data_IF_433132783090
#
_entry.id   IF_433132783090
#
_cell.length_a   1.000
_cell.length_b   1.000
_cell.length_c   1.000
_cell.angle_alpha   90.00
_cell.angle_beta   90.00
_cell.angle_gamma   90.00
#
_symmetry.space_group_name_H-M   'P 1'
#
loop_
_entity.id
_entity.type
_entity.pdbx_description
1 polymer ?
#
# COMPACT_ATOMS: atom_id res chain seq x y z
N UNK A 1 -17.24 -8.42 -18.96
CA UNK A 1 -17.42 -10.38 -18.41
C UNK A 1 -16.61 -10.91 -18.71
N UNK A 2 -15.44 -11.26 -17.49
CA UNK A 2 -14.35 -12.38 -17.57
C UNK A 2 -14.55 -13.67 -17.46
N UNK A 3 -14.63 -15.01 -17.92
CA UNK A 3 -14.68 -16.37 -17.75
C UNK A 3 -13.58 -16.77 -16.54
N UNK A 4 -14.54 -16.86 -15.33
CA UNK A 4 -13.85 -17.80 -14.54
C UNK A 4 -13.44 -18.71 -14.87
N UNK A 5 -11.86 -19.42 -14.67
CA UNK A 5 -11.65 -20.51 -14.43
C UNK A 5 -12.07 -21.19 -13.12
N UNK A 6 -13.01 -22.09 -13.60
CA UNK A 6 -13.62 -23.15 -12.46
C UNK A 6 -12.71 -24.18 -12.57
N UNK A 7 -11.94 -24.15 -10.95
CA UNK A 7 -11.62 -25.44 -10.69
C UNK A 7 -12.08 -26.55 -9.64
N UNK A 8 -12.34 -27.40 -10.75
CA UNK A 8 -13.68 -28.50 -10.58
C UNK A 8 -12.86 -29.13 -9.36
N UNK A 9 -13.27 -29.62 -8.46
CA UNK A 9 -13.25 -30.81 -7.22
C UNK A 9 -13.69 -31.97 -7.37
N UNK A 10 -13.14 -33.53 -7.63
CA UNK A 10 -14.01 -34.75 -7.80
C UNK A 10 -14.12 -35.41 -6.35
N UNK A 11 -14.61 -35.75 -5.78
CA UNK A 11 -15.04 -36.90 -4.75
C UNK A 11 -15.69 -38.18 -5.10
N UNK A 12 -14.60 -39.22 -4.90
CA UNK A 12 -15.68 -40.63 -5.38
C UNK A 12 -16.59 -41.18 -3.94
N UNK A 13 -17.79 -41.41 -4.05
CA UNK A 13 -18.60 -41.64 -2.99
C UNK A 13 -19.29 -43.34 -3.69
N UNK A 14 -18.65 -44.14 -2.61
CA UNK A 14 -18.61 -45.41 -2.86
C UNK A 14 -20.10 -46.23 -2.08
N UNK A 15 -20.75 -46.70 -2.89
CA UNK A 15 -21.70 -47.71 -2.06
C UNK A 15 -21.11 -48.68 -1.68
N UNK A 16 -21.19 -49.31 -0.64
CA UNK A 16 -20.68 -50.29 -0.15
C UNK A 16 -21.72 -51.48 -0.19
N UNK A 17 -21.16 -52.39 -1.46
CA UNK A 17 -21.59 -53.60 -1.60
C UNK A 17 -20.23 -53.92 -1.38
N UNK A 18 -19.67 -55.23 -0.45
CA UNK A 18 -18.52 -55.74 -0.04
C UNK A 18 -17.37 -56.02 -1.13
N UNK A 19 -16.18 -56.09 -0.69
CA UNK A 19 -15.17 -56.82 -1.34
C UNK A 19 -14.44 -56.26 -2.22
N UNK A 20 -12.89 -55.75 -1.98
CA UNK A 20 -11.48 -55.18 -2.98
C UNK A 20 -11.11 -53.99 -3.28
N UNK A 21 -9.90 -53.90 -3.28
CA UNK A 21 -8.69 -53.21 -3.05
C UNK A 21 -8.34 -52.45 -4.56
N UNK A 22 -8.16 -51.00 -4.25
CA UNK A 22 -7.00 -49.72 -4.94
C UNK A 22 -6.39 -49.81 -6.31
N UNK A 23 -6.25 -48.37 -6.24
CA UNK A 23 -5.50 -47.80 -7.37
C UNK A 23 -6.37 -47.04 -8.67
N UNK A 24 -5.97 -45.52 -8.52
CA UNK A 24 -5.00 -44.80 -9.60
C UNK A 24 -5.23 -44.95 -10.78
N UNK A 25 -5.15 -43.88 -11.83
CA UNK A 25 -4.38 -42.86 -11.90
C UNK A 25 -4.78 -41.32 -12.95
N UNK A 26 -3.79 -40.35 -12.50
CA UNK A 26 -3.79 -39.32 -13.72
C UNK A 26 -4.62 -38.51 -14.85
N UNK A 27 -4.29 -37.18 -14.54
CA UNK A 27 -4.11 -36.09 -15.13
C UNK A 27 -4.40 -35.66 -16.86
N UNK A 28 -4.74 -34.91 -17.44
CA UNK A 28 -4.94 -34.45 -18.99
C UNK A 28 -4.55 -32.98 -18.78
N UNK A 29 -4.01 -32.56 -19.43
CA UNK A 29 -3.38 -31.56 -20.30
C UNK A 29 -4.33 -30.53 -21.18
N UNK A 30 -4.51 -29.20 -21.34
CA UNK A 30 -5.20 -28.45 -22.41
C UNK A 30 -4.23 -28.07 -23.52
N UNK A 31 -4.65 -28.39 -24.88
CA UNK A 31 -4.04 -27.68 -26.26
C UNK A 31 -4.25 -26.34 -26.21
N UNK A 32 -2.93 -25.68 -26.48
CA UNK A 32 -3.24 -24.55 -27.18
C UNK A 32 -3.44 -24.43 -28.63
N UNK A 33 -4.02 -23.57 -29.05
CA UNK A 33 -4.83 -23.20 -30.64
C UNK A 33 -6.36 -23.94 -30.66
N UNK A 34 -7.26 -22.91 -30.52
CA UNK A 34 -8.50 -22.53 -31.48
C UNK A 34 -9.23 -21.24 -31.25
N UNK A 35 -8.80 -20.31 -31.74
CA UNK A 35 -9.18 -19.03 -32.40
C UNK A 35 -8.84 -19.36 -33.40
N UNK A 36 -9.48 -19.56 -34.73
CA UNK A 36 -9.75 -19.31 -35.82
C UNK A 36 -10.57 -19.75 -36.84
N UNK A 37 -11.91 -19.75 -37.39
CA UNK A 37 -12.65 -20.31 -38.38
C UNK A 37 -13.35 -19.68 -38.32
N UNK A 38 -13.97 -18.50 -39.38
CA UNK A 38 -14.99 -18.41 -40.25
C UNK A 38 -14.96 -17.04 -40.89
N UNK A 39 -14.21 -16.41 -41.76
CA UNK A 39 -14.49 -15.47 -43.23
C UNK A 39 -15.06 -14.49 -43.47
N UNK A 40 -14.69 -13.91 -44.35
CA UNK A 40 -13.74 -13.70 -45.51
C UNK A 40 -12.99 -12.61 -45.48
N UNK A 41 -11.73 -12.39 -46.26
CA UNK A 41 -11.07 -11.37 -46.74
C UNK A 41 -11.32 -9.47 -46.55
N UNK A 42 -10.42 -9.18 -45.75
CA UNK A 42 -9.82 -7.82 -45.85
C UNK A 42 -8.30 -7.79 -45.44
N UNK A 43 -7.32 -7.54 -46.64
CA UNK A 43 -5.69 -7.19 -46.47
C UNK A 43 -6.13 -5.81 -45.49
N UNK A 44 -6.32 -6.12 -43.84
CA UNK A 44 -5.80 -5.04 -42.95
C UNK A 44 -4.74 -5.72 -42.03
N UNK A 45 -3.80 -5.26 -42.12
CA UNK A 45 -2.77 -5.24 -41.03
C UNK A 45 -3.52 -5.14 -39.92
N UNK A 46 -4.10 -5.95 -39.03
CA UNK A 46 -4.62 -5.97 -38.06
C UNK A 46 -2.89 -5.68 -37.18
N UNK A 47 -2.54 -4.61 -36.67
CA UNK A 47 -1.97 -4.16 -35.80
C UNK A 47 -2.39 -3.94 -34.38
N UNK A 48 -2.27 -5.32 -33.93
CA UNK A 48 -2.94 -5.18 -32.47
C UNK A 48 -2.17 -3.78 -31.87
N UNK A 49 -3.04 -2.78 -31.65
CA UNK A 49 -2.52 -1.47 -31.34
C UNK A 49 -1.72 -1.88 -29.66
N UNK A 50 -0.69 -1.45 -29.97
CA UNK A 50 0.57 -1.03 -28.73
C UNK A 50 -0.01 -0.46 -27.79
N UNK A 51 -1.06 -0.60 -27.04
CA UNK A 51 -1.62 -0.11 -26.27
C UNK A 51 -1.16 0.19 -24.93
N UNK A 52 -0.01 -0.23 -24.47
CA UNK A 52 0.06 0.06 -22.91
C UNK A 52 2.01 -0.54 -22.90
N UNK A 53 2.96 0.56 -24.18
CA UNK A 53 4.22 0.62 -23.69
C UNK A 53 4.51 1.05 -22.41
N UNK A 54 3.44 1.47 -21.58
CA UNK A 54 3.80 2.71 -20.46
C UNK A 54 2.97 2.24 -19.42
N UNK A 55 2.51 1.07 -19.35
CA UNK A 55 1.52 0.54 -18.51
C UNK A 55 2.56 -0.23 -16.73
N UNK A 56 2.37 -0.46 -15.69
CA UNK A 56 3.10 -0.94 -14.60
C UNK A 56 1.49 -1.97 -14.84
N UNK A 57 1.93 -3.65 -14.65
CA UNK A 57 0.60 -4.56 -14.60
C UNK A 57 1.53 -5.71 -14.37
N UNK A 58 0.61 -6.18 -13.46
CA UNK A 58 0.96 -7.92 -12.77
C UNK A 58 -0.69 -8.56 -12.42
N UNK A 59 -0.13 -9.79 -12.50
CA UNK A 59 -0.73 -10.76 -11.53
C UNK A 59 -0.93 -11.10 -10.16
N UNK A 60 -1.59 -11.24 -9.01
CA UNK A 60 -1.12 -12.03 -7.92
C UNK A 60 -1.70 -13.09 -8.18
N UNK A 61 -0.93 -14.35 -8.09
CA UNK A 61 -0.76 -16.00 -7.51
C UNK A 61 -0.63 -15.79 -6.39
N UNK A 62 -1.87 -16.72 -5.67
CA UNK A 62 -1.63 -17.78 -4.78
C UNK A 62 -0.66 -19.00 -4.20
N UNK A 63 -0.03 -18.77 -3.33
CA UNK A 63 0.83 -20.05 -3.38
C UNK A 63 0.98 -20.51 -2.03
N UNK A 64 0.23 -21.68 -1.54
CA UNK A 64 -0.14 -21.92 -0.64
C UNK A 64 -0.61 -20.75 0.21
N UNK A 65 -0.17 -20.35 1.77
CA UNK A 65 -0.70 -19.13 2.28
C UNK A 65 -0.30 -17.96 1.83
N UNK A 66 0.56 -18.00 0.96
CA UNK A 66 1.35 -16.48 0.30
C UNK A 66 0.43 -16.46 -1.12
N UNK A 67 0.43 -15.19 -1.40
CA UNK A 67 0.82 -14.21 -2.33
C UNK A 67 1.93 -13.70 -2.75
N UNK A 68 1.97 -14.45 -4.74
CA UNK A 68 3.05 -13.73 -5.10
C UNK A 68 2.42 -12.90 -6.55
N UNK A 69 3.96 -11.60 -7.05
CA UNK A 69 3.63 -11.64 -8.37
C UNK A 69 3.71 -12.16 -9.01
N UNK A 70 3.20 -12.11 -11.09
CA UNK A 70 3.45 -13.11 -11.70
C UNK A 70 3.34 -11.72 -13.00
N UNK A 71 3.34 -12.49 -14.18
CA UNK A 71 3.24 -11.59 -15.90
C UNK A 71 3.98 -10.00 -15.30
N UNK A 72 4.88 -9.69 -14.43
CA UNK A 72 4.88 -8.46 -14.17
C UNK A 72 5.61 -8.13 -15.42
N UNK A 73 4.86 -7.05 -15.46
CA UNK A 73 5.47 -5.66 -16.91
C UNK A 73 5.58 -4.00 -16.33
N UNK A 74 7.14 -4.05 -16.29
CA UNK A 74 7.35 -2.94 -16.16
C UNK A 74 7.87 -1.45 -17.04
N UNK A 75 7.45 -0.44 -17.33
CA UNK A 75 7.82 0.33 -18.68
C UNK A 75 9.21 0.60 -18.73
N UNK A 76 9.67 0.63 -20.27
CA UNK A 76 10.74 0.68 -21.03
C UNK A 76 11.19 1.70 -21.06
N UNK A 77 12.52 2.23 -20.58
CA UNK A 77 13.26 3.53 -21.05
C UNK A 77 13.51 4.17 -19.86
N UNK A 78 13.11 4.21 -18.88
CA UNK A 78 13.13 4.99 -17.31
C UNK A 78 13.88 4.19 -16.25
N UNK A 79 14.03 5.05 -15.59
CA UNK A 79 14.88 5.01 -13.93
C UNK A 79 13.82 5.73 -13.08
N UNK A 80 13.28 4.02 -11.93
CA UNK A 80 12.95 4.06 -10.90
C UNK A 80 14.05 4.54 -9.53
N UNK A 81 13.10 5.53 -8.93
CA UNK A 81 13.83 6.41 -7.43
C UNK A 81 13.06 5.34 -6.62
N UNK A 82 11.73 5.22 -6.51
CA UNK A 82 11.32 4.07 -5.12
C UNK A 82 10.29 3.44 -5.86
N UNK A 83 10.15 2.22 -4.91
CA UNK A 83 9.36 1.13 -5.17
C UNK A 83 8.21 1.24 -3.89
N UNK A 84 7.33 1.73 -3.82
CA UNK A 84 5.58 1.62 -2.66
C UNK A 84 5.40 0.72 -3.06
N UNK A 85 4.90 -0.06 -1.94
CA UNK A 85 4.04 -0.89 -1.81
C UNK A 85 3.20 -1.02 -0.66
N UNK A 86 1.96 -1.12 -1.27
CA UNK A 86 0.21 -1.18 0.02
C UNK A 86 -0.17 -2.21 -0.23
N UNK A 87 -0.96 -2.41 0.84
CA UNK A 87 -1.57 -3.72 0.82
C UNK A 87 -2.82 -3.60 1.67
N UNK A 88 -3.92 -4.23 1.04
CA UNK A 88 -5.22 -4.45 2.20
C UNK A 88 -5.75 -5.65 2.48
N UNK A 89 -6.08 -5.95 3.95
CA UNK A 89 -6.58 -7.07 4.54
C UNK A 89 -5.02 -8.15 4.56
N UNK A 90 -3.83 -7.39 4.75
CA UNK A 90 -2.60 -8.34 4.56
C UNK A 90 -1.77 -8.04 6.43
N UNK A 91 -1.34 -8.79 6.59
CA UNK A 91 -0.72 -8.84 8.07
C UNK A 91 1.10 -8.52 7.34
N UNK A 92 1.67 -9.37 6.51
CA UNK A 92 2.66 -9.23 6.49
C UNK A 92 3.07 -9.08 4.90
N UNK A 93 4.69 -8.34 4.72
CA UNK A 93 5.14 -8.31 3.63
C UNK A 93 6.26 -8.23 3.60
N UNK A 94 7.23 -9.10 2.71
CA UNK A 94 9.19 -9.51 2.42
C UNK A 94 8.67 -9.38 1.05
N UNK A 95 10.74 -9.12 0.56
CA UNK A 95 10.94 -9.26 -0.86
C UNK A 95 12.48 -10.45 -0.46
N UNK A 96 12.08 -11.60 -1.14
CA UNK A 96 12.71 -12.55 -0.91
C UNK A 96 14.41 -12.40 -1.35
N UNK A 97 15.37 -12.61 -1.11
CA UNK A 97 16.74 -12.79 -1.60
C UNK A 97 16.97 -11.32 -2.32
N UNK A 98 16.47 -10.26 -1.56
CA UNK A 98 17.25 -8.82 -1.53
C UNK A 98 17.72 -8.54 -0.30
N UNK A 99 18.79 -9.13 0.00
CA UNK A 99 19.56 -8.26 0.94
C UNK A 99 20.23 -7.37 0.43
N UNK A 100 20.11 -6.27 0.53
CA UNK A 100 20.78 -5.40 -0.09
C UNK A 100 21.48 -4.06 1.12
N UNK A 101 22.60 -4.06 1.20
CA UNK A 101 23.36 -3.04 1.84
C UNK A 101 22.66 -1.85 2.15
N UNK A 102 22.47 -1.38 3.38
CA UNK A 102 21.69 -0.12 4.07
C UNK A 102 22.17 1.44 3.37
N UNK A 103 23.44 0.79 2.46
CA UNK A 103 24.38 2.05 1.28
C UNK A 103 23.42 2.61 0.35
N UNK A 104 22.86 1.51 -0.26
CA UNK A 104 22.10 1.25 -1.91
C UNK A 104 20.49 1.58 -1.90
N UNK A 105 20.26 1.17 -0.91
CA UNK A 105 18.59 0.82 -0.68
C UNK A 105 18.19 1.69 0.91
N UNK A 106 16.82 2.07 0.85
CA UNK A 106 16.74 2.43 2.34
C UNK A 106 15.51 1.51 2.43
N UNK A 107 14.97 0.64 3.12
CA UNK A 107 13.80 -0.42 3.20
C UNK A 107 13.37 0.18 4.40
N UNK A 108 11.66 0.30 4.66
CA UNK A 108 10.60 1.01 5.56
C UNK A 108 9.33 -0.21 5.43
N UNK A 109 8.84 -1.39 6.28
CA UNK A 109 7.80 -1.31 6.58
C UNK A 109 7.33 -1.01 7.89
N UNK A 110 5.80 -0.80 7.67
CA UNK A 110 5.17 -0.22 8.85
C UNK A 110 3.53 -1.32 8.65
N UNK A 111 3.67 -1.68 9.37
CA UNK A 111 2.02 -2.64 9.54
C UNK A 111 1.04 -1.89 10.14
N UNK A 112 0.06 -1.30 9.16
CA UNK A 112 -1.35 -0.60 9.86
C UNK A 112 -2.74 -2.12 10.63
N UNK A 113 -3.31 -1.68 11.43
CA UNK A 113 -4.20 -2.24 11.32
C UNK A 113 -5.00 -2.63 10.20
N UNK A 114 -5.20 -2.15 8.98
CA UNK A 114 -5.61 -1.89 7.42
C UNK A 114 -4.96 -2.96 6.52
N UNK A 115 -3.63 -3.03 6.46
CA UNK A 115 -2.15 -3.97 5.80
C UNK A 115 -0.79 -3.20 6.35
N UNK A 116 -0.02 -3.25 5.01
CA UNK A 116 1.23 -2.94 5.03
C UNK A 116 1.24 -1.82 4.29
N UNK A 117 2.20 -1.24 4.57
CA UNK A 117 3.17 0.16 4.04
C UNK A 117 4.62 -0.85 3.51
N UNK A 118 5.00 -0.58 2.40
CA UNK A 118 6.00 -1.01 2.15
C UNK A 118 7.07 0.14 1.19
N UNK A 119 7.98 0.06 1.58
CA UNK A 119 9.11 1.84 0.86
C UNK A 119 10.37 0.47 0.33
N UNK A 120 11.38 0.96 -0.72
CA UNK A 120 12.24 0.91 -1.40
C UNK A 120 13.19 2.27 -1.77
N UNK A 121 13.48 2.78 -1.55
CA UNK A 121 13.82 4.12 -1.43
C UNK A 121 15.64 3.62 -2.31
N UNK A 122 15.57 3.84 -3.41
CA UNK A 122 16.92 3.53 -4.24
C UNK A 122 18.09 4.91 -3.95
N UNK A 123 19.34 4.80 -3.52
CA UNK A 123 20.25 5.52 -3.29
C UNK A 123 20.75 6.29 -5.06
N UNK A 124 20.51 5.44 -5.77
CA UNK A 124 20.31 5.45 -7.24
C UNK A 124 19.30 4.90 -8.14
N UNK A 125 19.01 5.95 -9.10
CA UNK A 125 17.38 4.99 -9.64
C UNK A 125 18.06 3.88 -10.74
N UNK A 126 17.33 3.10 -10.41
CA UNK A 126 16.92 1.54 -11.01
C UNK A 126 16.42 1.26 -12.39
N UNK A 127 16.98 0.66 -13.07
CA UNK A 127 15.88 0.13 -14.33
C UNK A 127 15.11 -0.56 -13.98
N UNK A 128 14.46 -0.68 -15.14
CA UNK A 128 12.91 -1.67 -15.54
C UNK A 128 13.40 -2.95 -15.13
N UNK A 129 14.67 -3.41 -15.35
CA UNK A 129 15.20 -4.68 -14.82
C UNK A 129 15.14 -5.22 -13.43
N UNK A 130 16.26 -4.11 -12.62
CA UNK A 130 16.29 -4.31 -11.71
C UNK A 130 14.69 -4.19 -10.55
N UNK A 131 13.77 -3.65 -11.33
CA UNK A 131 12.45 -3.32 -10.68
C UNK A 131 11.68 -4.65 -10.41
N UNK A 132 11.79 -4.77 -11.75
CA UNK A 132 11.24 -5.65 -12.15
C UNK A 132 11.74 -7.51 -11.83
N UNK A 133 13.02 -7.19 -11.09
CA UNK A 133 13.40 -8.33 -10.53
C UNK A 133 12.83 -7.77 -8.67
N UNK A 134 12.84 -6.88 -8.17
CA UNK A 134 12.22 -6.38 -7.54
C UNK A 134 10.85 -7.65 -6.92
N UNK A 135 10.19 -6.84 -7.87
CA UNK A 135 8.85 -7.12 -7.89
C UNK A 135 8.69 -8.88 -7.78
N UNK A 136 9.18 -9.11 -8.28
CA UNK A 136 9.25 -10.87 -8.58
C UNK A 136 9.13 -11.53 -7.42
N UNK A 137 9.95 -10.88 -6.47
CA UNK A 137 10.04 -11.69 -5.33
C UNK A 137 9.72 -11.24 -4.11
N UNK A 138 8.56 -10.53 -4.03
CA UNK A 138 7.68 -10.03 -3.10
C UNK A 138 6.67 -11.53 -2.58
N UNK A 139 6.67 -11.68 -1.71
CA UNK A 139 5.66 -12.32 -0.67
C UNK A 139 4.83 -11.85 0.36
N UNK A 140 3.52 -11.82 0.08
CA UNK A 140 2.71 -11.08 1.06
C UNK A 140 1.93 -12.48 1.59
N UNK A 141 1.70 -12.55 3.11
CA UNK A 141 1.39 -13.26 3.89
C UNK A 141 0.36 -13.01 4.69
N UNK A 142 -0.44 -13.57 5.79
CA UNK A 142 -1.50 -13.12 6.64
C UNK A 142 -2.73 -12.30 6.23
N UNK A 143 -2.77 -12.63 4.32
CA UNK A 143 -3.94 -12.26 3.95
C UNK A 143 -5.24 -12.59 4.69
N UNK A 144 -6.11 -11.56 4.78
CA UNK A 144 -7.72 -12.02 5.14
C UNK A 144 -8.77 -11.56 3.59
N UNK A 145 -8.95 -12.48 3.08
CA UNK A 145 -9.90 -12.39 1.77
C UNK A 145 -11.38 -12.16 2.00
N UNK A 146 -12.01 -12.81 3.29
CA UNK A 146 -13.18 -12.54 3.47
C UNK A 146 -14.48 -11.74 3.54
N UNK A 147 -13.77 -10.56 2.99
CA UNK A 147 -14.32 -9.26 2.13
C UNK A 147 -14.44 -9.18 0.92
N UNK A 148 -13.82 -9.69 0.23
CA UNK A 148 -13.15 -9.39 -1.01
C UNK A 148 -12.64 -7.99 -1.34
N UNK A 149 -11.85 -7.70 -0.42
CA UNK A 149 -11.26 -6.48 -0.22
C UNK A 149 -9.90 -6.37 -0.26
N UNK A 150 -9.11 -7.37 -0.43
CA UNK A 150 -7.52 -7.64 -0.34
C UNK A 150 -7.03 -7.24 -1.64
N UNK A 151 -6.27 -6.16 -0.97
CA UNK A 151 -5.50 -5.71 -2.64
C UNK A 151 -3.79 -5.92 -2.66
N UNK A 152 -3.45 -6.15 -3.21
CA UNK A 152 -1.61 -5.33 -3.62
C UNK A 152 -1.85 -4.35 -4.43
N UNK A 153 -1.50 -3.06 -4.19
CA UNK A 153 -0.65 -1.98 -5.09
C UNK A 153 0.45 -1.46 -5.06
N UNK A 154 0.82 -1.27 -6.24
CA UNK A 154 2.38 -0.84 -6.54
C UNK A 154 2.42 0.24 -6.86
N UNK A 155 2.98 1.06 -6.66
CA UNK A 155 3.56 2.15 -7.56
C UNK A 155 5.15 2.32 -7.36
N UNK A 156 5.41 2.74 -8.65
CA UNK A 156 6.71 3.26 -8.55
C UNK A 156 6.99 4.48 -9.30
N UNK A 157 8.48 5.30 -8.48
CA UNK A 157 8.75 6.62 -9.06
C UNK A 157 10.07 6.88 -9.41
N UNK A 158 9.93 7.85 -10.68
CA UNK A 158 11.35 8.30 -10.86
C UNK A 158 11.55 9.09 -9.74
N UNK A 159 10.66 10.10 -8.86
CA UNK A 159 11.56 10.73 -7.94
C UNK A 159 11.61 9.88 -6.63
N UNK A 160 12.38 10.64 -5.60
CA UNK A 160 12.33 10.17 -4.36
C UNK A 160 10.81 10.41 -3.55
N UNK A 161 9.75 10.93 -4.39
CA UNK A 161 8.41 10.18 -3.19
C UNK A 161 8.24 8.75 -3.51
N UNK A 162 7.97 8.39 -1.86
CA UNK A 162 7.37 7.54 -1.10
C UNK A 162 5.25 7.52 -0.96
N UNK A 163 4.95 6.69 -1.15
CA UNK A 163 3.80 6.24 -0.90
C UNK A 163 3.59 5.67 0.60
N UNK A 164 2.25 6.34 1.32
CA UNK A 164 1.86 5.68 2.68
C UNK A 164 0.05 5.90 1.90
N UNK A 165 -0.43 4.63 2.89
CA UNK A 165 -1.62 4.68 3.29
C UNK A 165 -2.17 4.52 4.43
N UNK A 166 -2.73 5.46 5.13
CA UNK A 166 -3.29 5.36 6.64
C UNK A 166 -4.45 4.56 6.79
N UNK A 167 -4.74 4.55 7.84
CA UNK A 167 -6.11 3.75 8.28
C UNK A 167 -7.32 4.02 7.52
N UNK A 168 -7.93 5.32 7.12
CA UNK A 168 -8.88 5.70 6.56
C UNK A 168 -8.67 5.07 4.20
N UNK A 169 -7.91 4.59 4.57
CA UNK A 169 -7.19 4.13 2.96
C UNK A 169 -7.16 5.19 2.07
N UNK A 170 -6.47 6.71 3.01
CA UNK A 170 -6.43 7.55 2.32
C UNK A 170 -4.64 7.26 1.94
N UNK A 171 -4.36 8.36 0.68
CA UNK A 171 -2.85 7.93 -0.05
C UNK A 171 -1.88 9.33 0.69
N UNK A 172 -0.71 9.31 0.87
CA UNK A 172 -0.31 9.84 1.25
C UNK A 172 0.87 10.07 0.18
N UNK A 173 1.33 11.32 -0.08
CA UNK A 173 2.87 11.15 -0.95
C UNK A 173 3.95 11.91 -0.11
N UNK A 174 5.04 11.44 0.14
CA UNK A 174 6.14 12.07 1.17
C UNK A 174 7.38 12.35 0.26
N UNK A 175 7.68 13.31 0.41
CA UNK A 175 9.11 13.80 -0.13
C UNK A 175 9.90 14.68 0.86
N UNK A 176 11.29 14.72 0.40
CA UNK A 176 12.66 15.36 1.56
C UNK A 176 12.91 16.28 0.03
N UNK A 177 12.71 17.42 0.10
CA UNK A 177 13.71 18.49 -0.52
C UNK A 177 14.81 19.20 0.02
N UNK A 178 15.72 18.72 -0.61
CA UNK A 178 16.90 19.56 0.19
C UNK A 178 17.56 20.33 -0.11
N UNK A 179 16.90 21.56 -0.08
CA UNK A 179 17.01 23.19 0.27
C UNK A 179 16.62 23.45 1.58
N UNK A 180 17.94 23.96 1.94
CA UNK A 180 17.56 25.08 3.29
C UNK A 180 17.01 26.11 3.06
N UNK A 181 15.92 26.25 3.71
CA UNK A 181 15.31 27.42 3.29
C UNK A 181 14.66 28.07 5.37
N UNK A 182 14.40 29.25 5.39
CA UNK A 182 13.55 29.56 6.94
C UNK A 182 12.37 28.50 6.81
N UNK A 183 11.63 28.50 7.85
CA UNK A 183 10.21 27.57 7.95
C UNK A 183 9.43 28.24 7.03
N UNK A 184 9.62 30.04 7.05
CA UNK A 184 7.93 30.53 5.92
C UNK A 184 8.55 30.60 4.67
N UNK A 185 9.90 30.38 4.50
CA UNK A 185 10.01 30.16 2.95
C UNK A 185 9.62 28.90 2.60
N UNK A 186 10.22 27.77 3.49
CA UNK A 186 9.75 26.15 3.32
C UNK A 186 8.48 25.59 2.86
N UNK A 187 7.38 26.77 4.30
CA UNK A 187 6.27 26.48 3.70
C UNK A 187 5.44 27.44 2.48
N UNK A 188 6.23 28.17 2.03
CA UNK A 188 5.70 28.78 0.40
C UNK A 188 6.10 27.90 -0.59
N UNK A 189 7.37 27.55 -0.68
CA UNK A 189 8.40 26.44 -0.98
C UNK A 189 7.03 24.90 -1.25
N UNK A 190 6.89 24.74 -0.49
CA UNK A 190 6.16 23.01 -0.63
C UNK A 190 4.55 23.42 -1.31
N UNK A 191 4.23 25.13 -1.04
CA UNK A 191 2.65 24.67 -1.50
C UNK A 191 2.71 25.48 -3.40
N UNK A 192 4.05 25.11 -3.44
CA UNK A 192 4.24 25.42 -5.14
C UNK A 192 4.29 23.94 -5.80
N UNK A 193 4.37 22.91 -4.94
CA UNK A 193 4.86 21.74 -5.22
C UNK A 193 3.55 21.36 -5.87
N UNK A 194 3.42 19.87 -6.92
CA UNK A 194 2.13 19.26 -6.94
C UNK A 194 2.82 17.87 -7.51
N UNK A 195 1.97 17.09 -6.91
CA UNK A 195 2.26 15.46 -7.53
C UNK A 195 0.96 15.17 -7.84
N UNK A 196 0.72 14.15 -8.78
CA UNK A 196 -0.59 13.76 -8.77
C UNK A 196 -1.95 14.68 -8.94
N UNK A 197 -1.81 15.73 -9.63
CA UNK A 197 -2.76 16.73 -9.24
C UNK A 197 -2.91 17.06 -7.62
N UNK A 198 -2.19 16.47 -6.94
CA UNK A 198 -2.26 17.48 -5.68
C UNK A 198 -1.36 18.54 -5.30
N UNK A 199 -1.99 19.14 -4.23
CA UNK A 199 -0.68 20.64 -3.91
C UNK A 199 0.16 20.08 -2.70
N UNK A 200 1.28 20.47 -2.83
CA UNK A 200 1.90 19.97 -1.61
C UNK A 200 2.25 20.67 -0.53
N UNK A 201 2.18 20.80 0.67
CA UNK A 201 2.26 21.53 2.05
C UNK A 201 3.36 20.17 2.54
N UNK A 202 4.08 21.72 3.99
CA UNK A 202 4.75 21.14 4.87
C UNK A 202 3.91 19.64 5.32
N UNK A 203 4.63 18.67 5.33
CA UNK A 203 4.48 17.16 5.79
C UNK A 203 3.90 17.15 7.34
N UNK A 204 2.62 16.55 7.88
CA UNK A 204 2.05 16.45 9.10
C UNK A 204 2.33 15.27 9.28
N UNK A 205 2.27 15.12 10.73
CA UNK A 205 2.67 13.41 11.61
C UNK A 205 1.47 13.20 12.15
N UNK A 206 0.86 12.46 12.14
CA UNK A 206 -0.06 12.24 13.08
C UNK A 206 -0.28 11.23 13.88
N UNK A 207 0.82 10.17 13.51
CA UNK A 207 0.44 8.68 13.98
C UNK A 207 1.73 8.53 14.07
N UNK A 208 2.24 7.59 14.83
CA UNK A 208 3.20 6.74 15.15
C UNK A 208 4.18 5.67 14.23
N UNK A 209 3.04 5.33 13.33
CA UNK A 209 2.90 4.23 12.11
C UNK A 209 3.74 5.26 11.17
N UNK A 210 2.96 6.49 11.17
CA UNK A 210 3.22 7.64 10.14
C UNK A 210 4.85 8.21 10.07
N UNK A 211 5.25 8.48 11.48
CA UNK A 211 6.64 9.23 11.71
C UNK A 211 7.54 7.65 11.30
N UNK A 212 7.20 6.61 11.92
CA UNK A 212 7.77 4.87 11.51
C UNK A 212 8.31 5.25 9.85
N UNK A 213 7.14 5.25 9.46
CA UNK A 213 7.21 5.23 7.98
C UNK A 213 8.10 6.30 7.30
N UNK A 214 7.65 7.89 7.52
CA UNK A 214 8.51 8.94 6.70
C UNK A 214 9.72 8.87 7.59
N UNK A 215 10.18 8.48 8.74
CA UNK A 215 11.75 8.34 9.32
C UNK A 215 12.52 7.05 8.25
N UNK A 216 12.00 5.87 8.27
CA UNK A 216 12.87 5.01 7.67
C UNK A 216 12.46 4.94 5.97
N UNK A 217 11.79 6.02 5.20
CA UNK A 217 11.90 5.86 3.94
C UNK A 217 12.71 7.22 3.41
N UNK A 218 12.21 8.37 3.65
CA UNK A 218 13.08 9.51 3.11
C UNK A 218 13.61 10.84 4.26
N UNK A 219 13.53 9.93 5.43
CA UNK A 219 14.15 11.31 6.64
C UNK A 219 15.82 11.39 7.02
N UNK A 220 16.58 11.16 5.94
CA UNK A 220 17.94 10.90 5.94
C UNK A 220 18.35 12.17 6.78
N UNK A 221 17.90 13.65 6.74
CA UNK A 221 18.29 14.47 7.45
C UNK A 221 17.41 15.61 8.07
N UNK A 222 18.39 16.41 8.56
CA UNK A 222 17.17 16.89 9.48
C UNK A 222 16.53 18.56 8.48
N UNK A 223 15.59 18.73 8.35
CA UNK A 223 14.34 19.41 8.14
C UNK A 223 12.95 20.00 8.44
N UNK A 224 12.36 21.04 7.78
CA UNK A 224 11.24 21.39 8.43
C UNK A 224 9.77 20.75 8.33
N UNK A 225 8.84 20.32 9.56
CA UNK A 225 7.51 19.82 9.05
C UNK A 225 6.85 21.26 9.26
N UNK A 226 5.28 21.04 9.24
CA UNK A 226 4.32 22.00 8.85
C UNK A 226 3.90 22.32 10.32
N UNK A 227 4.55 21.74 11.39
CA UNK A 227 3.83 22.25 12.97
C UNK A 227 4.97 23.61 12.81
N UNK A 228 3.77 24.48 14.10
CA UNK A 228 4.21 25.50 14.95
C UNK A 228 3.53 25.85 15.85
N UNK A 229 4.46 27.07 16.59
CA UNK A 229 3.11 27.79 17.72
C UNK A 229 3.09 29.59 17.38
N UNK A 230 4.06 29.85 16.77
CA UNK A 230 3.50 31.25 15.94
C UNK A 230 2.21 31.65 15.34
N UNK A 231 2.10 32.59 15.59
CA UNK A 231 0.57 33.02 14.99
C UNK A 231 0.69 34.51 14.60
N UNK A 232 -0.37 35.21 13.90
CA UNK A 232 -0.26 36.09 13.37
C UNK A 232 -0.57 37.42 14.67
N UNK A 233 0.25 38.19 14.25
CA UNK A 233 -0.10 39.78 15.52
C UNK A 233 -1.22 39.77 16.16
N UNK A 234 -2.39 39.42 15.26
CA UNK A 234 -3.68 39.65 15.57
C UNK A 234 -4.10 38.69 16.54
N UNK A 235 -3.24 36.88 16.60
CA UNK A 235 -3.41 36.43 18.00
C UNK A 235 -3.90 35.18 17.20
N UNK A 236 -4.44 35.10 15.87
CA UNK A 236 -4.89 34.21 14.73
C UNK A 236 -3.86 33.24 14.33
N UNK A 237 -4.36 31.89 14.55
CA UNK A 237 -3.46 30.54 14.00
C UNK A 237 -3.38 30.67 12.31
N UNK A 238 -2.07 30.23 12.16
CA UNK A 238 -1.68 30.25 10.41
C UNK A 238 -2.87 28.84 9.94
N UNK A 239 -3.82 28.97 9.10
CA UNK A 239 -4.73 27.92 8.92
C UNK A 239 -4.56 28.06 7.30
N UNK A 240 -3.47 26.97 6.30
CA UNK A 240 -4.08 26.99 5.50
C UNK A 240 -3.91 27.91 4.45
N UNK A 241 -3.04 28.96 4.38
CA UNK A 241 -3.07 29.99 3.56
C UNK A 241 -2.00 29.60 2.49
N UNK A 242 -2.47 30.16 1.67
CA UNK A 242 -1.97 29.96 0.24
C UNK A 242 -0.58 30.35 -0.14
N UNK A 243 -0.15 31.43 0.70
CA UNK A 243 0.96 31.81 0.88
C UNK A 243 1.19 32.58 2.04
N UNK A 244 2.60 32.66 2.92
CA UNK A 244 2.84 33.04 3.92
C UNK A 244 3.89 34.57 3.37
N UNK A 245 3.67 35.65 4.38
CA UNK A 245 4.72 36.70 4.11
C UNK A 245 6.03 35.91 4.73
N UNK A 246 7.30 35.94 4.08
CA UNK A 246 8.38 35.79 4.91
C UNK A 246 8.93 37.02 5.61
N UNK A 247 8.87 37.69 6.15
CA UNK A 247 9.36 38.80 6.73
C UNK A 247 8.10 38.30 8.04
N UNK A 248 9.35 37.44 9.54
CA UNK A 248 8.72 37.10 10.70
C UNK A 248 8.76 38.07 11.20
N UNK A 249 8.31 39.53 11.63
CA UNK A 249 7.90 41.01 11.89
C UNK A 249 6.14 40.82 12.02
N UNK A 250 5.70 40.19 11.02
CA UNK A 250 4.50 39.67 10.77
C UNK A 250 3.60 38.65 12.38
N UNK A 251 4.70 37.76 12.59
CA UNK A 251 3.77 36.94 13.48
C UNK A 251 4.69 36.88 14.93
N UNK A 252 3.73 36.65 16.10
CA UNK A 252 3.89 36.73 17.45
C UNK A 252 4.71 35.28 17.40
N UNK A 253 6.61 35.18 17.82
CA UNK A 253 6.85 33.79 17.22
C UNK A 253 7.52 33.68 19.03
N UNK A 254 7.72 35.03 19.87
CA UNK A 254 8.45 34.94 21.45
C UNK A 254 7.36 34.43 22.07
N UNK A 255 7.44 33.50 23.14
CA UNK A 255 6.42 32.74 23.78
C UNK A 255 5.65 33.83 24.83
N UNK A 256 4.67 33.95 24.00
CA UNK A 256 3.62 34.91 25.05
C UNK A 256 2.44 33.91 25.23
N UNK A 257 1.52 34.36 26.39
CA UNK A 257 0.49 33.58 27.09
C UNK A 257 -0.89 33.05 25.52
N UNK A 258 -0.85 33.76 24.38
CA UNK A 258 -1.51 33.27 23.07
C UNK A 258 -0.57 32.88 22.36
N UNK A 259 0.35 32.20 22.46
CA UNK A 259 0.97 31.25 21.45
C UNK A 259 2.58 29.85 21.84
N UNK A 260 1.60 29.33 22.80
CA UNK A 260 2.30 28.45 23.42
C UNK A 260 1.96 27.31 22.87
N UNK A 261 0.97 27.32 22.21
CA UNK A 261 -0.07 26.14 21.56
C UNK A 261 0.98 26.11 20.40
N UNK A 262 1.45 24.32 19.97
CA UNK A 262 1.54 23.82 18.73
C UNK A 262 0.78 23.60 18.16
N UNK A 263 0.02 23.90 16.78
CA UNK A 263 -0.47 23.32 16.09
C UNK A 263 -0.08 23.19 14.57
N UNK A 264 -0.94 22.58 13.60
CA UNK A 264 -0.39 22.35 12.30
C UNK A 264 -0.93 23.53 11.22
N UNK A 265 0.36 24.18 10.97
CA UNK A 265 -0.38 25.39 9.57
C UNK A 265 -0.73 25.15 8.37
N UNK A 266 -0.46 23.57 8.23
CA UNK A 266 -1.09 23.69 6.75
C UNK A 266 -1.40 21.93 6.36
N UNK A 267 -1.79 21.76 5.23
CA UNK A 267 -2.39 20.26 5.12
C UNK A 267 -4.04 20.25 5.56
N UNK A 268 -4.54 18.79 5.50
CA UNK A 268 -5.89 18.40 6.23
C UNK A 268 -6.23 18.87 8.08
N UNK A 269 -5.08 18.57 8.67
CA UNK A 269 -4.87 19.07 10.08
C UNK A 269 -4.99 20.58 9.92
N UNK A 270 -4.37 21.40 9.09
CA UNK A 270 -4.18 22.85 10.05
C UNK A 270 -5.49 23.34 10.29
N UNK A 271 -4.75 24.13 11.46
CA UNK A 271 -5.27 25.19 13.07
C UNK A 271 -5.71 23.46 14.02
N UNK A 272 -5.69 22.05 13.44
CA UNK A 272 -5.59 21.56 14.96
C UNK A 272 -4.37 21.51 15.75
N UNK A 273 -4.26 21.75 17.21
CA UNK A 273 -3.57 21.70 18.31
C UNK A 273 -3.18 20.03 18.50
N UNK A 274 -1.93 19.96 18.59
CA UNK A 274 -1.08 18.99 18.87
C UNK A 274 -0.42 18.94 20.17
N UNK A 275 -0.29 19.78 20.62
CA UNK A 275 0.86 19.97 21.83
C UNK A 275 0.37 21.45 22.45
N UNK A 276 0.34 21.31 23.94
CA UNK A 276 -0.61 22.25 24.59
C UNK A 276 0.86 23.34 25.23
N UNK A 277 1.96 23.30 25.27
CA UNK A 277 2.75 24.31 25.72
C UNK A 277 4.10 24.40 25.27
N UNK A 278 4.71 25.85 25.20
CA UNK A 278 5.96 26.11 24.54
C UNK A 278 7.37 25.06 24.95
N UNK A 279 7.10 25.03 25.77
CA UNK A 279 8.33 24.12 26.94
C UNK A 279 7.22 22.59 27.14
N UNK A 280 8.70 21.52 27.34
CA UNK A 280 8.11 20.49 27.31
C UNK A 280 7.60 20.19 28.49
N UNK A 281 6.63 19.01 28.35
CA UNK A 281 5.03 18.07 29.34
C UNK A 281 3.95 18.84 29.01
N UNK A 282 3.62 19.23 27.56
CA UNK A 282 2.57 19.54 27.09
C UNK A 282 1.67 18.54 25.99
N UNK A 283 1.89 17.28 26.05
CA UNK A 283 1.54 16.06 25.37
C UNK A 283 -0.25 16.51 25.69
N UNK A 284 -0.94 16.10 24.67
CA UNK A 284 -2.49 16.10 24.61
C UNK A 284 -3.08 14.47 24.74
N UNK A 285 -3.64 14.20 25.34
CA UNK A 285 -4.41 12.84 25.55
C UNK A 285 -5.12 12.27 24.12
N UNK A 286 -4.70 11.26 23.58
CA UNK A 286 -5.14 10.84 22.05
C UNK A 286 -4.87 11.65 21.00
N UNK A 287 -4.08 12.78 21.14
CA UNK A 287 -2.95 13.44 19.87
C UNK A 287 -1.65 12.82 19.83
N UNK A 288 -1.25 12.50 18.92
CA UNK A 288 0.78 12.25 18.63
C UNK A 288 1.23 13.68 18.76
N UNK A 289 1.89 13.62 19.99
CA UNK A 289 3.26 13.84 19.65
C UNK A 289 4.54 13.33 19.81
N UNK A 290 5.72 13.43 19.04
CA UNK A 290 7.14 13.06 19.18
C UNK A 290 8.44 14.24 19.40
N UNK A 291 7.88 14.70 20.50
CA UNK A 291 9.30 16.04 20.40
C UNK A 291 10.17 14.51 21.25
N UNK A 292 11.66 15.28 20.99
CA UNK A 292 12.85 14.88 22.01
C UNK A 292 12.35 15.14 23.64
N UNK A 293 13.00 14.09 24.14
CA UNK A 293 13.43 14.17 25.62
C UNK A 293 14.05 16.10 26.01
N UNK A 294 13.18 16.65 26.75
CA UNK A 294 13.17 17.89 27.10
C UNK A 294 12.44 19.11 25.88
N UNK A 295 12.21 18.26 24.76
CA UNK A 295 11.86 19.36 24.18
C UNK A 295 10.17 19.67 24.10
N UNK A 296 9.67 20.21 23.28
CA UNK A 296 9.96 21.47 22.91
C UNK A 296 10.78 22.37 23.86
N UNK A 297 11.54 23.39 23.55
CA UNK A 297 12.29 23.99 24.74
C UNK A 297 12.34 25.69 24.60
N UNK A 298 11.89 25.69 23.94
CA UNK A 298 11.78 27.44 23.05
C UNK A 298 13.14 28.24 23.22
N UNK A 299 14.53 27.98 22.92
CA UNK A 299 15.43 28.39 23.37
C UNK A 299 15.32 30.00 22.78
N UNK A 300 15.86 30.89 23.84
CA UNK A 300 15.45 32.39 23.88
C UNK A 300 14.59 32.56 23.71
N UNK A 301 12.88 31.96 24.10
CA UNK A 301 11.59 32.06 23.85
C UNK A 301 11.57 32.18 22.31
N UNK A 302 12.27 31.81 21.42
CA UNK A 302 11.63 32.06 19.74
C UNK A 302 12.03 30.83 18.79
N UNK A 303 12.07 29.64 19.49
CA UNK A 303 12.25 28.46 18.71
C UNK A 303 10.37 27.99 18.49
N UNK A 304 9.68 28.01 17.37
CA UNK A 304 8.64 27.95 17.62
C UNK A 304 8.62 26.86 16.24
N UNK A 305 9.07 26.60 15.18
CA UNK A 305 8.65 25.85 13.93
C UNK A 305 9.62 24.14 14.50
N UNK A 306 8.68 23.43 13.97
CA UNK A 306 8.64 22.17 14.09
C UNK A 306 9.97 21.35 12.94
N UNK A 307 10.71 21.10 13.52
CA UNK A 307 12.23 20.28 13.17
C UNK A 307 11.94 18.85 13.35
N UNK A 308 12.82 17.88 12.30
CA UNK A 308 12.40 16.77 12.28
C UNK A 308 13.86 16.07 11.78
N UNK A 309 13.93 15.21 11.88
CA UNK A 309 15.63 14.06 11.80
C UNK A 309 16.71 15.24 12.37
N UNK A 310 16.59 15.69 12.95
CA UNK A 310 17.51 16.28 13.41
C UNK A 310 18.73 15.72 14.74
N UNK A 311 19.61 15.44 14.30
CA UNK A 311 20.88 14.52 15.25
C UNK A 311 21.95 15.04 15.65
N UNK A 312 21.96 16.37 15.96
CA UNK A 312 22.90 16.89 16.81
C UNK A 312 22.24 17.30 18.25
N UNK A 313 23.95 17.30 18.94
CA UNK A 313 23.72 17.57 20.39
C UNK A 313 22.92 16.08 21.43
N UNK A 314 23.16 14.62 20.55
CA UNK A 314 22.65 13.55 21.22
C UNK A 314 20.98 13.20 21.27
N UNK A 315 20.55 14.28 19.95
CA UNK A 315 19.25 14.41 19.54
C UNK A 315 18.82 12.63 19.18
N UNK A 316 17.34 12.45 19.34
CA UNK A 316 17.26 11.09 18.77
C UNK A 316 16.60 11.79 17.56
N UNK A 317 17.22 11.55 16.18
CA UNK A 317 16.57 11.63 15.17
C UNK A 317 15.16 11.16 14.56
N UNK A 318 14.53 10.53 15.15
CA UNK A 318 13.35 9.76 15.10
C UNK A 318 12.48 10.74 15.53
N UNK A 319 12.72 11.80 16.49
CA UNK A 319 11.96 12.53 17.29
C UNK A 319 12.50 13.78 16.72
N UNK A 320 11.09 14.80 17.41
CA UNK A 320 11.17 16.35 16.56
C UNK A 320 12.00 16.89 17.74
N UNK A 321 12.24 18.09 17.29
CA UNK A 321 12.87 19.78 17.89
C UNK A 321 11.93 20.72 17.88
N UNK A 322 12.07 21.74 18.30
CA UNK A 322 11.77 22.86 17.90
C UNK A 322 13.07 24.28 17.35
N UNK A 323 12.89 24.64 16.57
CA UNK A 323 13.85 25.83 15.90
C UNK A 323 13.38 27.14 15.55
N UNK A 324 14.17 28.54 15.52
CA UNK A 324 13.56 29.45 15.03
C UNK A 324 13.41 30.04 13.33
N UNK A 325 12.63 30.28 12.95
CA UNK A 325 12.72 30.60 11.66
C UNK A 325 14.26 31.81 11.85
N UNK A 326 15.28 31.39 11.40
CA UNK A 326 16.50 32.23 10.97
C UNK A 326 17.40 32.20 9.85
N UNK A 327 17.49 33.30 9.23
CA UNK A 327 18.48 32.81 8.18
C UNK A 327 19.61 32.46 8.46
N UNK A 328 20.24 32.75 9.39
CA UNK A 328 21.75 32.60 9.69
C UNK A 328 21.96 30.81 10.16
N UNK A 329 20.57 30.37 10.85
CA UNK A 329 20.54 29.20 11.09
C UNK A 329 20.52 28.09 9.26
N UNK A 330 20.43 28.37 8.11
CA UNK A 330 19.87 27.60 6.90
C UNK A 330 21.21 27.27 6.95
N UNK A 331 21.18 26.42 6.38
CA UNK A 331 22.35 25.41 5.65
C UNK A 331 23.55 25.33 6.76
N UNK A 332 23.20 25.47 8.25
CA UNK A 332 24.27 25.67 9.25
C UNK A 332 24.00 24.09 9.30
N UNK A 333 25.33 23.31 9.53
CA UNK A 333 25.85 22.36 9.99
C UNK A 333 25.27 21.61 11.60
N UNK A 334 25.83 22.71 12.07
CA UNK A 334 24.94 22.84 13.98
C UNK A 334 23.87 22.66 13.62
N UNK A 335 23.03 23.70 13.05
CA UNK A 335 21.45 23.53 13.44
C UNK A 335 20.55 22.30 12.90
N UNK A 336 21.32 21.76 12.02
CA UNK A 336 21.01 20.13 11.20
C UNK A 336 19.50 20.75 10.26
N UNK A 337 19.78 21.99 9.78
CA UNK A 337 18.66 22.56 9.19
C UNK A 337 19.06 22.10 7.08
N UNK A 338 19.02 21.15 6.82
CA UNK A 338 19.47 21.39 5.38
C UNK A 338 18.29 20.62 4.61
N UNK A 339 16.55 21.14 4.80
CA UNK A 339 15.69 20.98 4.23
C UNK A 339 14.00 21.08 4.14
N UNK A 340 13.71 20.39 3.88
CA UNK A 340 11.62 20.42 4.23
C UNK A 340 11.51 19.46 3.81
N UNK A 341 10.32 18.55 4.65
CA UNK A 341 9.49 17.34 4.19
C UNK A 341 8.03 17.95 3.74
N UNK A 342 7.53 17.28 2.41
CA UNK A 342 6.70 17.80 2.14
C UNK A 342 5.53 16.18 1.53
N UNK A 343 4.38 16.50 2.00
CA UNK A 343 3.18 15.97 2.35
C UNK A 343 2.47 16.44 1.40
N UNK A 344 1.71 15.06 -0.26
CA UNK A 344 1.00 15.02 -0.91
C UNK A 344 0.04 14.37 -0.65
N UNK A 345 -1.87 15.10 -0.39
CA UNK A 345 -2.69 14.21 0.24
C UNK A 345 -4.10 14.65 -0.78
N UNK A 346 -5.22 13.87 -0.76
CA UNK A 346 -6.69 14.51 -0.24
C UNK A 346 -6.80 15.63 0.33
N UNK A 347 -7.02 16.16 -0.20
CA UNK A 347 -7.90 17.24 1.16
C UNK A 347 -8.86 18.56 0.35
N UNK A 348 -9.88 18.50 1.10
CA UNK A 348 -10.79 19.73 0.59
C UNK A 348 -11.37 19.19 -0.69
N UNK A 349 -11.53 20.11 -1.92
CA UNK A 349 -11.62 19.58 -3.01
C UNK A 349 -10.63 19.12 -4.03
N UNK A 350 -9.50 18.73 -3.51
CA UNK A 350 -8.39 18.22 -4.50
C UNK A 350 -8.76 16.34 -4.50
N UNK A 351 -8.68 15.75 -5.80
CA UNK A 351 -8.78 14.47 -5.93
C UNK A 351 -7.07 14.28 -6.74
N UNK A 352 -6.22 13.29 -6.49
CA UNK A 352 -5.72 12.25 -7.29
C UNK A 352 -5.82 11.92 -8.38
N UNK A 353 -5.04 12.47 -9.25
CA UNK A 353 -5.13 11.94 -10.48
C UNK A 353 -4.48 10.54 -10.44
N UNK A 354 -5.07 9.73 -10.93
CA UNK A 354 -4.74 7.92 -11.39
C UNK A 354 -4.51 7.73 -12.92
N UNK A 355 -5.61 8.97 -13.63
CA UNK A 355 -5.90 8.72 -14.96
C UNK A 355 -4.53 9.29 -15.97
N UNK A 356 -3.72 10.09 -15.30
CA UNK A 356 -2.48 10.41 -15.79
C UNK A 356 -1.43 9.64 -14.92
N UNK A 357 -1.00 8.43 -15.34
CA UNK A 357 0.47 8.15 -15.57
C UNK A 357 1.08 9.03 -16.26
N UNK A 358 1.38 9.92 -14.86
CA UNK A 358 2.68 11.21 -15.19
C UNK A 358 3.39 10.73 -15.66
N UNK A 359 4.46 11.12 -16.52
CA UNK A 359 5.77 10.83 -16.68
C UNK A 359 6.50 10.95 -15.29
N UNK A 360 6.31 11.00 -14.31
CA UNK A 360 6.87 10.80 -12.79
C UNK A 360 6.43 9.62 -11.69
N UNK A 361 5.38 8.91 -12.22
CA UNK A 361 5.07 7.68 -11.37
C UNK A 361 3.64 7.01 -11.85
N UNK A 362 4.00 5.79 -11.41
CA UNK A 362 3.09 5.04 -12.25
C UNK A 362 2.55 3.78 -11.21
N UNK A 363 1.19 3.68 -10.72
CA UNK A 363 0.12 2.62 -10.33
C UNK A 363 -0.42 1.21 -10.76
N UNK A 364 -0.38 0.83 -10.34
CA UNK A 364 -1.07 -0.22 -10.53
C UNK A 364 -1.78 -1.35 -8.77
N UNK A 365 -2.79 -1.12 -9.01
CA UNK A 365 -3.57 -2.23 -8.15
C UNK A 365 -4.13 -3.13 -8.68
N UNK A 366 -4.25 -4.20 -7.72
CA UNK A 366 -4.81 -5.88 -7.90
C UNK A 366 -5.78 -6.15 -6.76
N UNK A 367 -6.79 -5.82 -7.21
CA UNK A 367 -7.69 -6.95 -6.09
C UNK A 367 -7.67 -7.49 -6.60
N UNK A 368 -8.26 -8.94 -5.61
CA UNK A 368 -7.96 -10.15 -5.16
C UNK A 368 -8.76 -10.57 -4.24
N UNK A 369 -9.38 -12.18 -4.86
CA UNK A 369 -10.24 -13.01 -3.21
C UNK A 369 -9.12 -14.38 -3.27
N UNK A 370 -9.48 -14.90 -1.88
CA UNK A 370 -8.93 -16.38 -1.71
C UNK A 370 -9.43 -17.34 -2.97
N UNK A 371 -9.22 -17.79 -3.73
CA UNK A 371 -10.11 -19.19 -4.31
C UNK A 371 -9.45 -20.33 -4.16
N UNK A 372 -9.87 -20.94 -2.73
CA UNK A 372 -10.39 -21.91 -2.29
C UNK A 372 -10.98 -23.57 -3.14
N UNK A 373 -10.37 -24.36 -3.04
CA UNK A 373 -11.10 -25.06 -3.83
C UNK A 373 -12.41 -25.61 -3.41
N UNK A 374 -13.35 -25.90 -4.03
CA UNK A 374 -14.69 -26.52 -3.35
C UNK A 374 -14.34 -27.75 -2.97
N UNK A 375 -15.56 -27.54 -1.52
CA UNK A 375 -15.55 -28.61 -0.71
C UNK A 375 -16.53 -29.66 -1.10
N UNK A 376 -16.95 -30.94 -1.17
CA UNK A 376 -17.53 -31.58 -1.44
C UNK A 376 -17.45 -32.60 -0.33
N UNK A 377 -19.04 -32.67 0.31
CA UNK A 377 -19.50 -33.59 1.80
C UNK A 377 -20.36 -34.58 1.29
N UNK A 378 -20.04 -35.54 1.77
CA UNK A 378 -21.50 -36.56 1.19
C UNK A 378 -21.48 -38.09 2.10
N UNK A 379 -21.48 -38.79 2.62
CA UNK A 379 -21.95 -39.87 3.05
C UNK A 379 -22.08 -40.81 2.42
N UNK A 380 -22.02 -42.50 2.97
CA UNK A 380 -22.26 -43.37 2.61
C UNK A 380 -23.62 -44.04 2.11
N UNK A 381 -24.30 -44.54 1.33
CA UNK A 381 -25.54 -44.31 0.83
C UNK A 381 -25.61 -45.83 0.71
N UNK A 382 -26.51 -46.19 1.50
CA UNK A 382 -26.99 -47.39 1.96
C UNK A 382 -28.39 -47.81 1.39
N UNK A 383 -28.68 -48.21 -0.15
CA UNK A 383 -29.95 -49.05 -1.09
C UNK A 383 -30.62 -50.36 -1.05
N UNK A 384 -31.66 -50.61 -1.21
CA UNK A 384 -31.91 -51.59 -1.14
C UNK A 384 -32.51 -52.14 -2.25
N UNK A 385 -32.42 -53.44 -2.81
CA UNK A 385 -32.29 -53.97 -4.40
C UNK A 385 -33.40 -53.53 -4.60
N UNK A 386 -33.43 -52.94 -6.02
CA UNK A 386 -34.45 -52.20 -6.56
C UNK A 386 -35.01 -50.98 -6.60
N UNK A 387 -33.82 -50.16 -5.92
CA UNK A 387 -33.96 -49.09 -5.35
C UNK A 387 -33.69 -47.63 -6.69
N UNK A 388 -34.39 -46.75 -6.80
CA UNK A 388 -33.53 -45.40 -8.08
C UNK A 388 -32.11 -45.34 -7.37
N UNK A 389 -31.17 -45.09 -7.18
CA UNK A 389 -29.80 -44.34 -7.28
C UNK A 389 -30.41 -42.44 -7.31
N UNK A 390 -30.34 -42.49 -5.68
CA UNK A 390 -30.16 -41.05 -5.67
C UNK A 390 -28.61 -40.23 -5.42
N UNK A 391 -27.62 -40.43 -7.09
CA UNK A 391 -26.36 -39.80 -6.16
C UNK A 391 -25.40 -38.39 -6.07
N UNK A 392 -27.17 -37.34 -5.44
CA UNK A 392 -26.98 -36.40 -4.54
C UNK A 392 -27.99 -36.09 -3.58
N UNK A 393 -28.35 -37.10 -3.34
CA UNK A 393 -28.90 -36.99 -1.53
C UNK A 393 -28.05 -36.89 -0.74
N UNK A 394 -27.86 -36.36 0.26
CA UNK A 394 -27.40 -35.80 1.56
C UNK A 394 -26.29 -35.29 0.71
N UNK A 395 -25.64 -35.33 -0.58
CA UNK A 395 -24.49 -34.30 -0.91
C UNK A 395 -24.39 -32.70 -0.96
N UNK A 396 -23.53 -32.02 0.13
CA UNK A 396 -23.28 -31.23 0.15
C UNK A 396 -22.16 -30.50 -0.86
N UNK A 397 -22.85 -29.40 -1.61
CA UNK A 397 -21.07 -28.66 -2.38
C UNK A 397 -20.87 -27.47 -1.24
N UNK A 398 -19.88 -26.92 -1.13
CA UNK A 398 -19.67 -25.50 -0.55
C UNK A 398 -18.27 -25.10 -1.22
N UNK A 399 -18.25 -24.02 -1.80
CA UNK A 399 -17.28 -23.09 -1.82
C UNK A 399 -17.37 -21.91 -0.90
N UNK A 400 -15.77 -21.69 -0.31
CA UNK A 400 -16.14 -20.71 0.72
C UNK A 400 -16.29 -19.10 0.38
N UNK A 401 -15.62 -18.89 -0.95
CA UNK A 401 -16.16 -17.51 -1.54
C UNK A 401 -17.49 -17.27 -2.83
N UNK A 402 -17.56 -18.46 -3.23
CA UNK A 402 -18.23 -18.01 -3.96
C UNK A 402 -20.23 -18.44 -3.52
N UNK A 403 -20.24 -19.22 -2.56
CA UNK A 403 -21.17 -20.29 -2.25
C UNK A 403 -21.03 -21.09 -3.48
N UNK A 404 -22.02 -22.54 -3.65
CA UNK A 404 -22.19 -23.48 -4.23
C UNK A 404 -23.33 -23.33 -5.27
N UNK A 405 -22.88 -22.96 -6.37
CA UNK A 405 -23.64 -23.31 -7.48
C UNK A 405 -24.21 -24.19 -8.66
N UNK A 406 -23.73 -25.37 -8.45
CA UNK A 406 -23.83 -26.61 -8.51
C UNK A 406 -23.63 -27.59 -8.50
N UNK A 407 -23.68 -28.95 -7.74
CA UNK A 407 -22.88 -30.32 -7.89
C UNK A 407 -23.50 -31.57 -8.77
N UNK A 408 -22.53 -31.80 -9.54
CA UNK A 408 -22.82 -32.29 -10.96
C UNK A 408 -22.25 -34.14 -10.28
N UNK A 409 -22.86 -34.87 -10.63
CA UNK A 409 -23.15 -36.60 -11.20
C UNK A 409 -22.23 -36.48 -12.46
N UNK A 410 -20.00 -36.76 -12.34
CA UNK A 410 -20.17 -37.60 -13.54
C UNK A 410 -20.11 -38.54 -13.80
N UNK A 411 -20.17 -39.58 -13.31
CA UNK A 411 -20.80 -41.06 -13.76
C UNK A 411 -21.39 -41.67 -12.29
N UNK A 412 -21.67 -42.80 -12.15
CA UNK A 412 -22.16 -44.13 -10.91
C UNK A 412 -21.21 -45.10 -11.87
N UNK A 413 -20.92 -46.19 -11.13
CA UNK A 413 -20.02 -47.00 -11.40
C UNK A 413 -20.17 -48.15 -10.85
N UNK A 414 -20.30 -49.57 -11.66
CA UNK A 414 -20.45 -50.38 -9.98
C UNK A 414 -18.86 -50.66 -9.61
N UNK A 415 -18.74 -51.95 -8.98
CA UNK A 415 -17.33 -52.08 -8.60
C UNK A 415 -16.56 -52.91 -9.87
N UNK A 416 -17.10 -52.72 -11.29
CA UNK A 416 -16.17 -53.35 -12.04
C UNK A 416 -15.83 -52.35 -13.27
N UNK A 417 -16.37 -50.92 -12.76
CA UNK A 417 -16.49 -49.52 -13.64
C UNK A 417 -17.60 -49.42 -14.55
N UNK A 418 -18.40 -50.11 -14.86
CA UNK A 418 -19.77 -50.10 -15.96
C UNK A 418 -20.65 -49.25 -15.08
N UNK A 419 -20.98 -48.48 -15.45
CA UNK A 419 -21.91 -47.36 -15.52
C UNK A 419 -23.34 -47.77 -15.20
N UNK A 420 -23.99 -47.81 -13.96
CA UNK A 420 -24.99 -48.12 -13.64
C UNK A 420 -26.04 -46.67 -12.91
N UNK A 421 -27.43 -46.97 -13.52
CA UNK A 421 -28.31 -46.23 -12.97
C UNK A 421 -29.64 -46.24 -12.21
N UNK A 422 -29.37 -47.88 -11.66
CA UNK A 422 -30.65 -48.51 -10.93
C UNK A 422 -29.40 -49.43 -10.07
N UNK A 423 -29.62 -50.12 -8.83
CA UNK A 423 -29.17 -51.33 -8.28
C UNK A 423 -29.73 -52.52 -8.99
N UNK A 424 -28.73 -53.54 -10.19
CA UNK A 424 -29.43 -54.69 -10.25
C UNK A 424 -30.22 -55.51 -9.24
N UNK A 425 -31.35 -56.07 -9.96
CA UNK A 425 -32.08 -57.02 -8.63
C UNK A 425 -31.46 -58.41 -8.56
N UNK A 426 -31.11 -58.95 -7.99
CA UNK A 426 -30.51 -60.05 -7.81
C UNK A 426 -30.93 -60.98 -8.38
N UNK A 427 -30.54 -61.73 -9.36
CA UNK A 427 -30.82 -62.40 -10.09
C UNK A 427 -30.66 -64.30 -9.40
#
# INVERSE_FOLDING_TARGET
MKKRLKNKAYQIIRASATTGLVMTTLVGNFPLSQVLANSPSNNGTYALAAENEKALSYEVVKNGESYTLNNISVPVGDNYSVISITTKQASDLTINGYNASTSDVNITKVVTSEGVNYSLVFATAQNQDKVTDVLKNIVVTGVDTSNNQASITVDISKQKITKYVDEMGISHYYEYVPEAKTWLEAYNAAKQRTYKGLHGYLATITSQDEQDFIYGSIANKGGWLGGTRAVLNSGAKINDESTLSTDASNYAINVASNNTKWYWADGPEAGNTFYNTAYAGGTIDGVYSNFNSGEPNANNSNEAFLQFAFSGFGANPRKWNDLRNNANQVDNSWAGLEGYYVEYSTYGNEKEDLTNNTDESISYTQTFKSNDKPVIEAQDQTYKVGDKIDPLKDVKGTDKEDGTTEVKVAKIVDKTGKEVTEIPSDQ
#
